data_IF_159734000419
#
_entry.id   IF_159734000419
#
_cell.length_a   1.000
_cell.length_b   1.000
_cell.length_c   1.000
_cell.angle_alpha   90.00
_cell.angle_beta   90.00
_cell.angle_gamma   90.00
#
_symmetry.space_group_name_H-M   'P 1'
#
loop_
_entity.id
_entity.type
_entity.pdbx_description
1 polymer ?
#
# COMPACT_ATOMS: atom_id res chain seq x y z
N UNK A 1 38.11 33.72 10.57
CA UNK A 1 36.91 33.22 11.26
C UNK A 1 37.42 32.33 12.61
N UNK A 2 36.48 32.67 13.04
CA UNK A 2 36.65 32.33 15.15
C UNK A 2 35.91 31.16 14.97
N UNK A 3 36.28 30.45 16.28
CA UNK A 3 36.06 29.16 16.82
C UNK A 3 34.52 29.38 17.04
N UNK A 4 34.21 30.37 17.36
CA UNK A 4 32.58 30.62 17.66
C UNK A 4 31.78 29.75 16.06
N UNK A 5 32.27 30.67 14.98
CA UNK A 5 31.49 30.61 13.90
C UNK A 5 31.70 29.39 13.36
N UNK A 6 32.77 28.75 13.16
CA UNK A 6 33.18 26.74 13.33
C UNK A 6 32.17 25.86 13.91
N UNK A 7 31.98 26.74 15.33
CA UNK A 7 30.50 25.85 16.17
C UNK A 7 29.17 26.17 15.53
N UNK A 8 29.10 26.87 15.06
CA UNK A 8 27.71 27.86 14.91
C UNK A 8 27.28 26.89 13.60
N UNK A 9 28.66 26.69 12.48
CA UNK A 9 28.50 26.19 11.19
C UNK A 9 28.09 24.58 11.05
N UNK A 10 28.93 24.08 12.14
CA UNK A 10 29.16 22.56 12.60
C UNK A 10 27.40 22.44 13.01
N UNK A 11 26.49 23.29 14.04
CA UNK A 11 25.54 23.23 14.34
C UNK A 11 23.89 23.09 13.43
N UNK A 12 24.31 24.21 12.69
CA UNK A 12 23.78 24.34 11.30
C UNK A 12 23.30 23.25 10.53
N UNK A 13 24.86 22.63 10.23
CA UNK A 13 24.65 21.51 9.68
C UNK A 13 24.25 19.90 9.67
N UNK A 14 24.40 20.27 11.37
CA UNK A 14 23.40 18.96 11.87
C UNK A 14 22.13 18.96 12.17
N UNK A 15 21.65 20.29 12.00
CA UNK A 15 20.22 20.29 12.34
C UNK A 15 19.94 20.34 10.76
N UNK A 16 20.49 20.60 9.64
CA UNK A 16 19.95 20.32 8.34
C UNK A 16 19.83 18.81 8.34
N UNK A 17 20.83 18.17 8.31
CA UNK A 17 20.50 16.89 8.13
C UNK A 17 19.91 16.01 9.11
N UNK A 18 19.96 16.57 9.96
CA UNK A 18 18.82 15.92 11.04
C UNK A 18 17.24 16.56 10.46
N UNK A 19 17.31 16.96 9.99
CA UNK A 19 15.61 17.75 9.63
C UNK A 19 15.41 16.58 8.06
N UNK A 20 16.68 16.54 7.03
CA UNK A 20 16.22 15.70 6.47
C UNK A 20 16.12 14.28 6.56
N UNK A 21 16.48 13.85 7.28
CA UNK A 21 16.44 12.32 7.77
C UNK A 21 14.53 11.97 8.15
N UNK A 22 14.38 12.97 9.05
CA UNK A 22 13.00 12.95 9.47
C UNK A 22 12.21 12.83 8.52
N UNK A 23 12.46 14.29 7.38
CA UNK A 23 11.63 13.90 6.68
C UNK A 23 11.32 12.94 5.55
N UNK A 24 12.80 12.25 5.67
CA UNK A 24 12.68 11.38 4.45
C UNK A 24 11.97 9.64 4.94
N UNK A 25 11.67 9.71 6.76
CA UNK A 25 11.18 9.03 7.30
C UNK A 25 9.78 9.16 7.27
N UNK A 26 9.20 10.13 7.09
CA UNK A 26 7.89 10.63 7.25
C UNK A 26 7.38 10.52 5.70
N UNK A 27 7.89 10.47 5.10
CA UNK A 27 7.61 10.37 3.52
C UNK A 27 7.57 9.01 3.08
N UNK A 28 8.48 8.18 3.87
CA UNK A 28 8.17 6.58 3.34
C UNK A 28 6.94 6.22 4.22
N UNK A 29 6.91 6.19 5.13
CA UNK A 29 5.55 6.21 5.99
C UNK A 29 4.18 6.61 5.42
N UNK A 30 4.07 7.53 4.79
CA UNK A 30 3.01 8.41 4.48
C UNK A 30 2.67 7.52 2.99
N UNK A 31 4.20 7.39 2.17
CA UNK A 31 3.59 6.47 0.67
C UNK A 31 3.01 5.28 1.45
N UNK A 32 3.53 4.24 2.06
CA UNK A 32 2.83 2.94 2.73
C UNK A 32 1.56 3.35 3.24
N UNK A 33 1.23 4.01 4.06
CA UNK A 33 0.18 4.47 4.18
C UNK A 33 -0.79 4.54 3.04
N UNK A 34 -0.15 5.56 2.49
CA UNK A 34 -1.32 5.45 1.06
C UNK A 34 -1.32 4.14 -0.04
N UNK A 35 -0.23 3.11 -0.03
CA UNK A 35 -0.17 2.20 -0.56
C UNK A 35 -1.02 0.82 -0.18
N UNK A 36 -1.39 1.10 1.54
CA UNK A 36 -1.84 0.18 2.23
C UNK A 36 -3.65 0.40 2.04
N UNK A 37 -3.97 1.93 2.11
CA UNK A 37 -4.84 2.10 1.52
C UNK A 37 -5.46 2.12 0.56
N UNK A 38 -4.92 2.19 -0.56
CA UNK A 38 -5.71 2.17 -2.15
C UNK A 38 -5.23 0.65 -2.40
N UNK A 39 -4.57 0.20 -2.14
CA UNK A 39 -4.66 -1.68 -2.34
C UNK A 39 -5.49 -2.24 -1.73
N UNK A 40 -6.67 -1.90 -0.36
CA UNK A 40 -7.30 -2.22 0.30
C UNK A 40 -8.82 -2.05 -0.53
N UNK A 41 -8.79 -0.92 -0.97
CA UNK A 41 -10.27 -0.30 -1.83
C UNK A 41 -10.31 -0.85 -3.41
N UNK A 42 -8.83 -1.01 -3.79
CA UNK A 42 -8.96 -1.80 -5.31
C UNK A 42 -9.38 -3.04 -5.12
N UNK A 43 -8.88 -4.16 -3.74
CA UNK A 43 -9.50 -5.40 -3.79
C UNK A 43 -10.61 -5.40 -3.42
N UNK A 44 -11.56 -4.41 -2.53
CA UNK A 44 -13.14 -4.41 -2.21
C UNK A 44 -13.79 -4.14 -3.53
N UNK A 45 -13.05 -3.11 -4.09
CA UNK A 45 -14.06 -2.68 -5.75
C UNK A 45 -14.36 -3.78 -6.45
N UNK A 46 -13.06 -4.61 -7.13
CA UNK A 46 -12.14 -6.00 -7.53
C UNK A 46 -13.35 -7.14 -7.49
N UNK A 47 -13.12 -7.23 -6.27
CA UNK A 47 -13.78 -8.61 -5.55
C UNK A 47 -15.46 -8.42 -5.69
N UNK A 48 -16.04 -6.95 -5.63
CA UNK A 48 -17.53 -7.13 -5.88
C UNK A 48 -17.66 -6.66 -7.25
N UNK A 49 -16.89 -6.37 -8.39
CA UNK A 49 -16.82 -6.54 -9.44
C UNK A 49 -16.96 -7.65 -10.29
N UNK A 50 -16.27 -9.03 -9.95
CA UNK A 50 -15.80 -10.21 -10.25
C UNK A 50 -17.13 -11.17 -9.88
N UNK A 51 -17.45 -10.68 -8.52
CA UNK A 51 -18.08 -11.38 -7.97
C UNK A 51 -19.79 -11.41 -8.54
N UNK A 52 -20.44 -10.56 -9.34
CA UNK A 52 -21.36 -10.08 -10.25
C UNK A 52 -21.27 -10.95 -11.49
N UNK A 53 -20.09 -11.28 -11.69
CA UNK A 53 -20.05 -12.02 -13.41
C UNK A 53 -19.83 -13.93 -12.96
N UNK A 54 -20.43 -13.89 -13.94
CA UNK A 54 -20.58 -15.73 -13.84
C UNK A 54 -19.18 -16.45 -14.43
N UNK A 55 -18.06 -16.56 -13.32
CA UNK A 55 -17.02 -17.12 -13.64
C UNK A 55 -16.62 -17.96 -12.41
N UNK A 56 -15.77 -18.96 -12.81
CA UNK A 56 -15.21 -19.88 -11.89
C UNK A 56 -14.43 -19.34 -10.64
N UNK A 57 -14.31 -19.62 -9.17
CA UNK A 57 -13.99 -18.61 -7.79
C UNK A 57 -12.46 -18.10 -8.58
N UNK A 58 -11.43 -19.23 -9.04
CA UNK A 58 -10.36 -19.60 -8.97
C UNK A 58 -9.49 -18.68 -10.29
N UNK A 59 -10.64 -18.32 -11.29
CA UNK A 59 -10.51 -17.33 -12.50
C UNK A 59 -11.12 -16.20 -11.65
N UNK A 60 -11.94 -15.88 -10.95
CA UNK A 60 -12.48 -14.86 -10.20
C UNK A 60 -10.90 -14.32 -9.33
N UNK A 61 -10.35 -14.55 -8.78
CA UNK A 61 -9.68 -14.58 -7.82
C UNK A 61 -8.26 -14.20 -8.30
N UNK A 62 -7.94 -14.90 -9.48
CA UNK A 62 -7.02 -14.27 -10.44
C UNK A 62 -6.79 -13.28 -10.89
N UNK A 63 -7.56 -12.67 -11.49
CA UNK A 63 -8.27 -11.84 -12.08
C UNK A 63 -8.52 -10.76 -11.05
N UNK A 64 -8.82 -10.60 -10.07
CA UNK A 64 -9.01 -9.43 -8.88
C UNK A 64 -7.22 -9.20 -8.17
N UNK A 65 -6.76 -10.09 -8.22
CA UNK A 65 -5.60 -9.93 -7.86
C UNK A 65 -4.59 -9.46 -9.10
N UNK A 66 -4.67 -9.97 -10.48
CA UNK A 66 -4.25 -8.99 -11.54
C UNK A 66 -4.69 -7.81 -11.33
N UNK A 67 -5.72 -7.21 -11.48
CA UNK A 67 -6.33 -5.71 -11.37
C UNK A 67 -6.00 -5.04 -10.51
N UNK A 68 -5.51 -5.27 -9.12
CA UNK A 68 -5.46 -4.59 -8.37
C UNK A 68 -3.62 -4.75 -8.14
N UNK A 69 -3.22 -5.36 -8.21
CA UNK A 69 -1.63 -5.19 -9.01
C UNK A 69 -1.65 -4.29 -9.80
N UNK A 70 -2.08 -4.35 -10.80
CA UNK A 70 -1.53 -3.81 -12.22
C UNK A 70 -1.83 -2.26 -12.04
N UNK A 71 -3.40 -1.72 -10.74
CA UNK A 71 -3.82 -0.48 -11.02
C UNK A 71 -2.76 0.26 -9.71
N UNK A 72 -2.16 -0.97 -8.57
CA UNK A 72 -1.01 -0.23 -7.85
C UNK A 72 0.06 0.16 -8.92
N UNK A 73 0.91 -0.98 -9.78
CA UNK A 73 1.82 0.09 -10.53
C UNK A 73 1.55 1.36 -11.35
N UNK A 74 0.31 1.06 -12.15
CA UNK A 74 -0.07 2.34 -12.81
C UNK A 74 0.25 3.74 -11.97
N UNK A 75 -0.14 3.72 -10.66
CA UNK A 75 0.50 4.30 -9.55
C UNK A 75 1.31 5.16 -8.93
N UNK A 76 2.45 3.81 -9.80
CA UNK A 76 3.72 4.31 -9.29
C UNK A 76 4.51 3.37 -8.26
N UNK A 77 3.30 2.62 -7.74
CA UNK A 77 4.41 1.70 -6.77
C UNK A 77 4.49 0.19 -7.12
N UNK A 78 5.60 0.06 -6.65
CA UNK A 78 6.78 -1.41 -7.05
C UNK A 78 5.78 -2.22 -6.14
N UNK A 79 4.90 -3.22 -6.59
CA UNK A 79 4.78 -4.52 -5.75
C UNK A 79 5.80 -5.21 -5.91
N UNK A 80 5.96 -6.10 -4.48
CA UNK A 80 7.07 -6.47 -3.85
C UNK A 80 6.06 -8.45 -4.03
N UNK A 81 6.73 -9.51 -3.81
CA UNK A 81 5.88 -10.97 -3.83
C UNK A 81 5.36 -10.98 -2.86
N UNK A 82 5.77 -10.35 -1.87
CA UNK A 82 4.93 -10.11 0.13
C UNK A 82 3.96 -9.37 -0.47
N UNK A 83 3.62 -8.59 -1.04
CA UNK A 83 2.40 -7.70 -1.27
C UNK A 83 1.42 -8.78 -2.03
N UNK A 84 1.93 -8.79 -2.79
CA UNK A 84 0.54 -10.35 -3.51
C UNK A 84 0.20 -10.97 -2.67
N UNK A 85 1.73 -11.74 -1.94
CA UNK A 85 1.08 -12.83 -1.00
C UNK A 85 0.05 -11.88 -0.01
N UNK A 86 -0.07 -10.87 0.40
CA UNK A 86 -0.85 -10.05 1.26
C UNK A 86 -2.12 -9.41 0.75
N UNK A 87 -2.15 -9.41 -0.61
CA UNK A 87 -3.28 -8.65 -1.32
C UNK A 87 -3.92 -10.01 -2.20
N UNK A 88 -3.44 -11.58 -2.01
CA UNK A 88 -3.99 -12.41 -2.39
C UNK A 88 -5.04 -13.27 -0.90
N UNK A 89 -4.45 -12.90 0.41
CA UNK A 89 -4.96 -13.60 1.38
C UNK A 89 -5.98 -12.32 2.17
N UNK A 90 -5.80 -10.79 1.58
CA UNK A 90 -6.78 -9.77 2.06
C UNK A 90 -8.00 -10.47 1.04
N UNK A 91 -8.29 -10.61 -0.33
CA UNK A 91 -9.13 -10.25 -1.10
C UNK A 91 -9.54 -12.25 -0.29
N UNK A 92 -9.00 -12.90 -0.43
CA UNK A 92 -9.85 -14.31 0.32
C UNK A 92 -10.55 -14.05 1.40
N UNK A 93 -10.00 -13.22 2.53
CA UNK A 93 -10.82 -12.84 3.62
C UNK A 93 -12.30 -11.74 3.15
N UNK A 94 -11.73 -11.06 2.14
CA UNK A 94 -12.93 -10.25 2.20
C UNK A 94 -14.06 -10.96 1.26
N UNK A 95 -13.65 -12.23 0.63
CA UNK A 95 -14.70 -12.81 -0.37
C UNK A 95 -15.67 -13.69 0.65
N UNK A 96 -14.60 -14.30 1.92
CA UNK A 96 -14.89 -15.32 2.72
C UNK A 96 -16.21 -14.08 3.72
N UNK A 97 -15.51 -13.35 4.19
CA UNK A 97 -16.75 -12.25 4.80
C UNK A 97 -18.22 -12.02 4.34
N UNK A 98 -18.05 -11.52 2.95
CA UNK A 98 -19.09 -11.45 1.93
C UNK A 98 -19.85 -12.90 2.04
N UNK A 99 -19.21 -14.04 1.86
CA UNK A 99 -20.24 -15.20 1.90
C UNK A 99 -20.51 -15.27 3.44
N UNK A 100 -19.93 -14.90 4.32
CA UNK A 100 -20.72 -15.12 6.10
C UNK A 100 -21.82 -14.26 6.08
N UNK A 101 -21.97 -13.02 5.39
CA UNK A 101 -23.14 -12.06 5.29
C UNK A 101 -24.61 -12.63 4.56
N UNK A 102 -23.86 -12.99 3.73
CA UNK A 102 -24.85 -14.02 2.49
C UNK A 102 -25.53 -15.00 2.99
N UNK A 103 -24.99 -15.37 3.98
CA UNK A 103 -26.04 -16.92 5.06
C UNK A 103 -26.22 -16.27 6.06
N UNK A 104 -25.86 -15.32 6.53
CA UNK A 104 -27.13 -14.71 8.01
C UNK A 104 -27.86 -13.48 7.64
N UNK A 105 -27.97 -13.37 6.10
CA UNK A 105 -28.86 -12.38 5.98
C UNK A 105 -30.61 -12.92 5.22
#
# INVERSE_FOLDING_TARGET
MSTKDYIELVELTLWIISMTVLGYVHFKEKQQIYFIQLARQLMIDYVYFYDKELISNEKKLNNVVRAVVTSLEKKGFVVSENDVKNIIAGIEKIVTDLRLKQINS
#
